data_IF_910952249711
#
_entry.id   IF_910952249711
#
_cell.length_a   1.000
_cell.length_b   1.000
_cell.length_c   1.000
_cell.angle_alpha   90.00
_cell.angle_beta   90.00
_cell.angle_gamma   90.00
#
_symmetry.space_group_name_H-M   'P 1'
#
loop_
_entity.id
_entity.type
_entity.pdbx_description
1 polymer ?
#
# COMPACT_ATOMS: atom_id res chain seq x y z
N UNK A 1 -11.36 -30.45 -8.43
CA UNK A 1 -11.18 -29.66 -7.07
C UNK A 1 -11.57 -28.44 -7.41
N UNK A 2 -12.81 -27.69 -6.37
CA UNK A 2 -13.13 -26.70 -6.44
C UNK A 2 -11.85 -25.59 -6.42
N UNK A 3 -12.38 -24.90 -6.88
CA UNK A 3 -11.55 -23.64 -6.77
C UNK A 3 -11.73 -22.54 -6.25
N UNK A 4 -11.70 -21.75 -5.10
CA UNK A 4 -12.13 -20.59 -4.70
C UNK A 4 -11.16 -19.40 -4.68
N UNK A 5 -12.38 -18.47 -4.93
CA UNK A 5 -11.04 -17.20 -4.95
C UNK A 5 -10.23 -16.84 -3.44
N UNK A 6 -9.33 -16.15 -3.23
CA UNK A 6 -8.48 -16.33 -2.10
C UNK A 6 -9.23 -15.41 -1.30
N UNK A 7 -9.70 -15.48 0.24
CA UNK A 7 -10.17 -14.86 1.17
C UNK A 7 -9.06 -13.39 1.68
N UNK A 8 -9.62 -12.59 1.61
CA UNK A 8 -8.47 -11.34 1.90
C UNK A 8 -8.40 -10.80 3.11
N UNK A 9 -8.83 -11.89 4.82
CA UNK A 9 -8.35 -11.53 5.86
C UNK A 9 -7.27 -11.91 6.58
N UNK A 10 -6.10 -13.04 5.83
CA UNK A 10 -5.72 -13.21 6.37
C UNK A 10 -4.55 -13.18 5.80
N UNK A 11 -3.50 -11.66 6.21
CA UNK A 11 -1.96 -11.35 5.65
C UNK A 11 -1.06 -10.66 6.62
N UNK A 12 0.11 -10.87 5.84
CA UNK A 12 0.71 -9.90 6.81
C UNK A 12 2.14 -9.26 6.09
N UNK A 13 3.00 -7.98 6.68
CA UNK A 13 3.25 -6.72 6.08
C UNK A 13 4.65 -6.88 6.83
N UNK A 14 5.48 -6.79 6.01
CA UNK A 14 6.99 -6.58 6.71
C UNK A 14 7.12 -4.91 5.90
N UNK A 15 7.28 -4.06 7.08
CA UNK A 15 7.41 -3.33 6.23
C UNK A 15 8.91 -2.23 6.94
N UNK A 16 9.92 -3.63 7.55
CA UNK A 16 10.94 -2.70 8.16
C UNK A 16 10.47 -2.72 9.72
N UNK A 17 9.48 -2.90 10.64
CA UNK A 17 9.44 -2.99 11.97
C UNK A 17 9.23 -4.07 12.49
N UNK A 18 9.01 -3.78 14.00
CA UNK A 18 8.93 -5.33 14.40
C UNK A 18 7.49 -5.97 14.54
N UNK A 19 6.28 -4.97 14.25
CA UNK A 19 5.46 -5.79 13.58
C UNK A 19 4.60 -5.84 13.04
N UNK A 20 4.21 -6.98 12.54
CA UNK A 20 3.34 -7.40 11.30
C UNK A 20 2.16 -7.41 11.22
N UNK A 21 1.85 -7.60 12.21
CA UNK A 21 0.04 -7.64 11.97
C UNK A 21 -1.28 -6.35 11.86
N UNK A 22 -1.61 -6.28 10.90
CA UNK A 22 -2.13 -5.60 10.60
C UNK A 22 -3.09 -5.27 10.29
N UNK A 23 -4.37 -4.74 10.19
CA UNK A 23 -5.75 -4.55 10.33
C UNK A 23 -6.53 -4.35 9.14
N UNK A 24 -5.60 -3.28 8.41
CA UNK A 24 -6.14 -3.07 7.51
C UNK A 24 -5.14 -2.53 6.64
N UNK A 25 -4.97 -2.93 4.63
CA UNK A 25 -4.22 -2.32 4.02
C UNK A 25 -4.63 -2.18 2.76
N UNK A 26 -4.64 -1.01 2.43
CA UNK A 26 -5.53 -0.53 0.84
C UNK A 26 -4.46 0.43 -0.28
N UNK A 27 -5.15 0.56 -1.18
CA UNK A 27 -4.15 1.24 -2.12
C UNK A 27 -3.26 0.25 -2.91
N UNK A 28 -3.41 -1.14 -3.14
CA UNK A 28 -2.99 -1.90 -3.92
C UNK A 28 -3.40 -1.19 -5.16
N UNK A 29 -2.99 -0.52 -5.76
CA UNK A 29 -3.26 -0.29 -7.55
C UNK A 29 -1.64 0.36 -8.56
N UNK A 30 -1.97 0.06 -9.67
CA UNK A 30 -1.05 0.84 -10.73
C UNK A 30 -2.16 1.25 -11.57
N UNK A 31 -1.96 2.43 -12.24
CA UNK A 31 -2.43 3.27 -13.05
C UNK A 31 -1.35 3.49 -13.94
N UNK A 32 -1.83 3.22 -15.26
CA UNK A 32 -1.03 3.45 -16.87
C UNK A 32 -1.73 4.55 -17.09
N UNK A 33 -1.08 6.13 -17.14
CA UNK A 33 -1.76 7.06 -18.37
C UNK A 33 -1.78 6.98 -19.42
N UNK A 34 -2.68 7.18 -20.40
CA UNK A 34 -2.98 6.91 -21.70
C UNK A 34 -2.77 8.17 -22.33
N UNK A 35 -1.86 8.13 -23.57
CA UNK A 35 -1.69 9.00 -24.48
C UNK A 35 -2.57 9.33 -25.47
N UNK A 36 -3.06 10.09 -25.86
CA UNK A 36 -4.10 10.37 -27.25
C UNK A 36 -3.45 10.78 -28.10
N UNK A 37 -3.91 10.33 -29.11
CA UNK A 37 -3.12 10.82 -30.48
C UNK A 37 -4.00 10.60 -31.79
N UNK A 38 -4.24 11.61 -32.67
CA UNK A 38 -5.15 11.72 -33.87
C UNK A 38 -4.41 12.23 -34.71
N UNK A 39 -3.90 11.57 -35.99
CA UNK A 39 -3.03 12.93 -37.12
C UNK A 39 -4.83 13.56 -37.90
N UNK A 40 -4.31 14.40 -38.12
CA UNK A 40 -4.86 15.52 -39.01
C UNK A 40 -5.59 15.00 -40.48
N UNK A 41 -4.94 14.15 -40.62
CA UNK A 41 -4.85 14.02 -41.99
C UNK A 41 -5.59 12.19 -42.13
N UNK A 42 -5.85 11.52 -40.75
CA UNK A 42 -6.67 10.20 -40.70
C UNK A 42 -7.81 10.49 -41.22
N UNK A 43 -8.62 9.60 -42.20
CA UNK A 43 -9.80 9.43 -41.97
C UNK A 43 -10.92 8.75 -41.31
N UNK A 44 -9.95 8.56 -40.34
CA UNK A 44 -11.13 7.74 -38.98
C UNK A 44 -11.28 8.92 -38.11
N UNK A 45 -12.35 9.12 -37.49
CA UNK A 45 -12.51 9.95 -36.40
C UNK A 45 -11.99 8.83 -34.60
N UNK A 46 -11.27 8.56 -34.78
CA UNK A 46 -10.87 7.33 -33.46
C UNK A 46 -9.24 7.77 -33.57
N UNK A 47 -8.99 8.08 -32.31
CA UNK A 47 -7.80 8.36 -31.65
C UNK A 47 -7.12 7.31 -30.92
N UNK A 48 -5.77 7.38 -31.34
CA UNK A 48 -5.05 5.85 -31.53
C UNK A 48 -4.32 6.87 -29.73
N UNK A 49 -4.67 5.23 -29.00
CA UNK A 49 -4.54 5.69 -27.85
C UNK A 49 -3.15 4.37 -27.31
N UNK A 50 -2.18 5.47 -26.88
CA UNK A 50 -0.54 4.76 -25.92
C UNK A 50 -0.41 4.78 -24.79
N UNK A 51 0.37 3.58 -24.31
CA UNK A 51 0.59 3.72 -22.91
C UNK A 51 1.49 5.08 -22.33
N UNK A 52 1.48 5.42 -21.80
CA UNK A 52 2.16 6.43 -21.07
C UNK A 52 3.01 6.43 -19.64
N UNK A 53 3.00 7.14 -18.39
CA UNK A 53 3.64 7.07 -17.60
C UNK A 53 2.56 5.97 -16.63
N UNK A 54 3.46 5.38 -15.56
CA UNK A 54 2.93 4.39 -14.69
C UNK A 54 2.66 5.82 -13.32
N UNK A 55 1.23 5.39 -12.46
CA UNK A 55 1.44 6.25 -11.15
C UNK A 55 0.99 4.93 -10.62
N UNK A 56 1.45 4.99 -9.04
CA UNK A 56 1.05 4.15 -8.30
C UNK A 56 0.27 5.15 -7.24
N UNK A 57 -0.83 4.04 -6.80
CA UNK A 57 -1.71 4.69 -5.52
C UNK A 57 -1.16 5.10 -4.40
N UNK A 58 -1.77 5.88 -3.30
CA UNK A 58 -1.04 5.83 -2.00
C UNK A 58 -1.59 4.36 -1.12
N UNK A 59 -0.71 4.05 -0.66
CA UNK A 59 -1.28 2.79 0.53
C UNK A 59 -1.47 3.34 1.84
N UNK A 60 -2.46 2.68 2.25
CA UNK A 60 -2.83 3.12 3.50
C UNK A 60 -2.86 1.98 4.44
N UNK A 61 -2.09 1.89 5.44
CA UNK A 61 -1.56 1.32 6.44
C UNK A 61 -2.55 1.37 8.00
N UNK A 62 -3.39 0.38 8.44
CA UNK A 62 -3.82 0.47 9.71
C UNK A 62 -3.27 -0.61 10.58
N UNK A 63 -3.33 -0.04 11.67
CA UNK A 63 -2.80 -1.28 13.06
C UNK A 63 -3.20 -0.96 14.12
N UNK A 64 -3.25 -1.61 14.93
CA UNK A 64 -3.58 -1.24 16.19
C UNK A 64 -2.76 -0.74 17.22
N UNK A 65 -2.77 0.19 18.31
CA UNK A 65 -1.91 1.43 18.67
C UNK A 65 -1.57 0.32 19.97
N UNK A 66 -0.19 0.00 20.15
CA UNK A 66 0.43 -0.33 21.46
C UNK A 66 1.36 -0.03 22.18
N UNK A 67 1.65 0.25 23.41
CA UNK A 67 2.16 1.08 24.40
C UNK A 67 3.83 0.46 23.97
N UNK A 68 4.45 1.51 23.83
CA UNK A 68 5.66 2.14 23.74
C UNK A 68 6.08 1.68 21.99
N UNK A 69 5.54 1.13 21.35
CA UNK A 69 5.81 1.07 19.99
C UNK A 69 5.35 2.63 19.24
N UNK A 70 6.40 3.18 18.73
CA UNK A 70 6.57 4.33 18.20
C UNK A 70 7.29 4.20 16.60
N UNK A 71 7.57 3.24 16.10
CA UNK A 71 7.80 2.67 14.59
C UNK A 71 7.03 3.81 13.81
N UNK A 72 5.76 3.86 14.16
CA UNK A 72 5.27 4.58 12.66
C UNK A 72 6.12 6.33 12.76
N UNK A 73 5.66 6.77 13.66
CA UNK A 73 6.07 8.21 14.34
C UNK A 73 7.47 8.18 13.67
N UNK A 74 8.25 7.33 14.10
CA UNK A 74 9.74 7.71 14.17
C UNK A 74 10.27 7.55 12.49
N UNK A 75 9.22 6.49 11.63
CA UNK A 75 9.97 6.63 9.92
C UNK A 75 9.27 8.22 9.38
N UNK A 76 8.06 8.46 10.00
CA UNK A 76 7.79 9.73 9.73
C UNK A 76 8.29 10.77 10.10
N UNK A 77 9.46 10.99 11.29
CA UNK A 77 9.56 11.88 11.49
C UNK A 77 11.03 11.74 10.90
N UNK A 78 11.54 10.86 10.03
CA UNK A 78 12.51 10.94 9.03
C UNK A 78 12.25 12.01 7.95
N UNK A 79 11.46 11.94 7.40
CA UNK A 79 11.10 13.38 6.26
C UNK A 79 11.28 14.50 7.25
N UNK A 80 10.59 14.67 8.19
CA UNK A 80 10.36 16.07 8.63
C UNK A 80 11.69 16.47 9.23
N UNK A 81 12.59 15.52 9.30
CA UNK A 81 14.39 16.39 9.63
C UNK A 81 15.31 16.32 8.29
N UNK A 82 14.45 16.16 7.00
CA UNK A 82 15.01 15.65 5.60
C UNK A 82 16.01 14.75 5.43
N UNK A 83 16.24 13.50 6.24
CA UNK A 83 16.77 12.84 5.76
C UNK A 83 15.84 11.22 5.80
N UNK A 84 14.96 11.48 4.78
CA UNK A 84 13.38 10.49 3.97
C UNK A 84 14.52 9.13 4.09
N UNK A 85 13.42 8.29 4.98
CA UNK A 85 14.61 6.58 4.49
C UNK A 85 13.10 6.07 3.70
N UNK A 86 13.67 5.50 2.77
CA UNK A 86 13.21 4.88 1.66
C UNK A 86 13.28 3.46 2.32
N UNK A 87 11.86 2.79 2.36
CA UNK A 87 11.99 1.23 2.84
C UNK A 87 10.81 0.42 1.64
N UNK A 88 11.69 -0.63 1.30
CA UNK A 88 10.75 -1.66 0.29
C UNK A 88 9.87 -2.06 1.27
N UNK A 89 8.65 -2.45 0.94
CA UNK A 89 7.58 -2.92 1.95
C UNK A 89 7.10 -4.49 0.88
N UNK A 90 6.62 -5.86 1.90
CA UNK A 90 6.21 -6.46 1.38
C UNK A 90 5.12 -7.00 2.16
N UNK A 91 4.02 -6.84 1.46
CA UNK A 91 2.63 -7.61 1.61
C UNK A 91 2.65 -8.78 1.12
N UNK A 92 1.66 -9.94 1.93
CA UNK A 92 1.57 -11.07 1.60
C UNK A 92 0.33 -11.64 2.15
N UNK A 93 -0.55 -11.78 1.07
CA UNK A 93 -1.80 -12.49 1.23
C UNK A 93 -1.78 -14.17 1.49
N UNK A 94 -2.13 -14.54 2.66
CA UNK A 94 -1.42 -15.87 3.23
C UNK A 94 -2.40 -17.01 3.21
N UNK A 95 -2.18 -18.32 2.97
CA UNK A 95 -3.84 -19.49 3.03
C UNK A 95 -4.14 -19.47 4.51
N UNK A 96 -4.58 -20.68 4.52
CA UNK A 96 -5.12 -21.36 6.00
C UNK A 96 -3.93 -21.95 6.33
N UNK A 97 -2.85 -22.19 5.71
CA UNK A 97 -1.85 -23.03 5.96
C UNK A 97 -0.65 -22.05 6.47
N UNK A 98 -1.33 -20.78 6.60
CA UNK A 98 -0.17 -19.39 6.88
C UNK A 98 1.25 -19.33 5.76
N UNK A 99 0.71 -19.83 4.98
CA UNK A 99 1.95 -19.76 3.22
C UNK A 99 1.29 -18.41 2.82
N UNK A 100 2.46 -17.73 2.12
CA UNK A 100 2.20 -16.76 1.83
C UNK A 100 1.88 -17.29 -0.62
N UNK A 101 0.56 -16.90 -0.76
CA UNK A 101 0.02 -17.24 -1.95
C UNK A 101 -0.17 -16.03 -3.17
N UNK A 102 -0.12 -15.11 -2.46
CA UNK A 102 -0.10 -13.25 -3.19
C UNK A 102 1.31 -12.69 -2.23
N UNK A 103 2.10 -12.48 -3.40
CA UNK A 103 2.89 -10.99 -2.73
C UNK A 103 2.98 -9.84 -3.26
N UNK A 104 2.70 -9.06 -2.65
CA UNK A 104 2.85 -7.57 -3.14
C UNK A 104 3.99 -6.85 -2.87
N UNK A 105 5.48 -6.32 -3.50
CA UNK A 105 6.61 -6.11 -3.56
C UNK A 105 6.33 -4.15 -3.90
N UNK A 106 6.81 -3.70 -2.76
CA UNK A 106 6.68 -1.69 -2.99
C UNK A 106 7.50 -1.68 -2.80
N UNK A 107 8.62 -0.95 -3.43
CA UNK A 107 9.43 -0.50 -3.96
C UNK A 107 9.72 1.22 -3.07
N UNK A 108 10.85 1.30 -2.51
CA UNK A 108 10.97 2.80 -1.92
C UNK A 108 9.93 3.56 -1.18
N UNK A 109 8.87 3.07 -0.56
CA UNK A 109 8.01 3.60 0.20
C UNK A 109 8.47 4.25 1.36
N UNK A 110 7.73 5.92 1.62
CA UNK A 110 7.66 6.62 1.81
C UNK A 110 6.71 7.19 2.95
N UNK A 111 6.45 7.46 4.28
CA UNK A 111 5.35 7.86 4.84
C UNK A 111 5.35 9.16 4.51
N UNK A 112 4.11 9.32 4.06
CA UNK A 112 3.54 10.91 4.06
C UNK A 112 2.63 11.87 5.01
N UNK A 113 2.14 10.46 5.80
CA UNK A 113 0.96 11.07 6.87
C UNK A 113 1.26 10.09 8.07
N UNK A 114 1.31 10.74 9.27
CA UNK A 114 0.83 9.38 9.94
C UNK A 114 -0.34 10.20 10.94
N UNK A 115 -1.50 9.31 11.28
CA UNK A 115 -2.88 9.42 11.55
C UNK A 115 -2.72 8.69 13.43
N UNK A 116 -3.31 9.25 13.91
CA UNK A 116 -3.54 8.58 15.39
C UNK A 116 -4.95 8.67 15.60
N UNK A 117 -5.56 7.54 16.65
CA UNK A 117 -6.91 7.31 16.28
C UNK A 117 -7.42 9.26 17.34
N UNK A 118 -8.63 9.03 17.54
CA UNK A 118 -9.47 9.75 18.09
C UNK A 118 -10.15 9.51 19.42
N UNK A 119 -9.83 10.30 19.83
CA UNK A 119 -9.74 9.77 21.49
C UNK A 119 -11.16 10.30 22.41
N UNK A 120 -11.83 9.52 22.54
CA UNK A 120 -13.45 9.42 23.39
C UNK A 120 -13.74 8.44 24.26
N UNK A 121 -13.76 9.09 25.31
CA UNK A 121 -14.05 8.48 26.66
C UNK A 121 -15.09 7.18 26.93
N UNK A 122 -15.89 7.36 25.84
CA UNK A 122 -17.39 6.80 25.47
C UNK A 122 -17.09 5.37 24.42
N UNK A 123 -15.70 5.84 23.71
CA UNK A 123 -16.04 5.03 22.57
C UNK A 123 -15.42 3.33 22.99
N UNK A 124 -16.23 2.40 22.57
CA UNK A 124 -15.61 1.01 22.51
C UNK A 124 -15.10 0.32 21.57
N UNK A 125 -13.93 1.18 21.07
CA UNK A 125 -13.24 0.38 19.60
C UNK A 125 -11.58 0.73 20.48
N UNK A 126 -10.78 0.09 20.03
CA UNK A 126 -9.24 -0.04 20.20
C UNK A 126 -8.37 0.93 19.15
N UNK A 127 -7.68 1.49 19.62
CA UNK A 127 -6.82 2.57 19.16
C UNK A 127 -6.61 1.93 18.17
N UNK A 128 -6.66 2.79 16.86
CA UNK A 128 -5.55 2.31 15.81
C UNK A 128 -4.83 3.32 15.19
N UNK A 129 -3.68 3.47 14.82
CA UNK A 129 -3.06 4.06 13.99
C UNK A 129 -2.94 4.04 12.14
N UNK A 130 -2.66 4.89 11.69
CA UNK A 130 -2.80 4.92 10.85
C UNK A 130 -1.73 5.61 9.81
N UNK A 131 -1.16 4.95 8.51
CA UNK A 131 0.04 5.19 7.78
C UNK A 131 0.04 5.70 6.75
N UNK A 132 -0.13 6.63 5.80
CA UNK A 132 0.06 6.73 4.45
C UNK A 132 1.23 6.63 3.77
N UNK A 133 1.87 5.93 2.90
CA UNK A 133 2.94 6.04 2.08
C UNK A 133 2.82 6.15 0.53
N UNK A 134 3.71 6.79 0.22
CA UNK A 134 3.77 6.78 -1.27
C UNK A 134 4.88 5.64 -1.70
N UNK A 135 5.22 5.51 -3.21
CA UNK A 135 6.22 4.81 -3.48
C UNK A 135 6.86 4.64 -5.18
N UNK A 136 7.27 3.87 -5.39
CA UNK A 136 8.10 4.13 -6.73
C UNK A 136 7.60 3.11 -7.26
N UNK A 137 7.21 2.05 -7.10
CA UNK A 137 6.73 0.82 -7.58
C UNK A 137 6.00 -0.33 -7.11
N UNK A 138 5.16 -1.18 -7.73
CA UNK A 138 4.42 -1.81 -7.23
C UNK A 138 4.16 -2.98 -8.14
N UNK A 139 5.06 -4.26 -7.47
CA UNK A 139 4.97 -5.97 -8.50
C UNK A 139 4.10 -6.66 -7.68
N UNK A 140 3.24 -7.62 -8.29
CA UNK A 140 2.59 -8.69 -7.61
C UNK A 140 3.07 -9.61 -8.35
N UNK A 141 3.84 -10.69 -7.56
CA UNK A 141 3.75 -12.54 -7.62
C UNK A 141 2.69 -13.11 -6.89
N UNK A 142 2.30 -14.53 -7.64
CA UNK A 142 1.17 -15.26 -7.30
C UNK A 142 2.41 -16.29 -7.19
N UNK A 143 2.70 -17.44 -5.82
CA UNK A 143 3.14 -18.03 -5.22
C UNK A 143 2.87 -19.60 -5.19
#
# INVERSE_FOLDING_TARGET
MAEYPLPKFHFQVDWGGTKIGFTEVSGLEVTTDKIEYRDGVSPEYVKTQMPGMQTFGEITMKRGTFAGDNEFYEWWNTVALNTIERRDVTLSLLNEAHEPVVVWKIKNAWPTKVTSTDLNSTGNEVAVETLVLVHEGLTMEHA
#
